data_IF_707909045164
#
_entry.id   IF_707909045164
#
_cell.length_a   1.000
_cell.length_b   1.000
_cell.length_c   1.000
_cell.angle_alpha   90.00
_cell.angle_beta   90.00
_cell.angle_gamma   90.00
#
_symmetry.space_group_name_H-M   'P 1'
#
loop_
_entity.id
_entity.type
_entity.pdbx_description
1 polymer ?
#
# COMPACT_ATOMS: atom_id res chain seq x y z
N UNK A 1 12.36 -40.02 40.54
CA UNK A 1 12.25 -39.35 39.10
C UNK A 1 11.02 -38.91 38.59
N UNK A 2 9.69 -40.10 39.37
CA UNK A 2 8.83 -40.36 38.13
C UNK A 2 7.48 -39.68 38.14
N UNK A 3 8.04 -39.11 39.87
CA UNK A 3 6.48 -37.60 39.98
C UNK A 3 6.79 -36.30 39.19
N UNK A 4 7.95 -35.75 38.94
CA UNK A 4 8.25 -34.72 38.37
C UNK A 4 7.37 -34.69 36.62
N UNK A 5 7.65 -35.94 35.90
CA UNK A 5 6.61 -36.20 34.64
C UNK A 5 5.16 -35.35 34.95
N UNK A 6 4.41 -36.75 35.91
CA UNK A 6 2.85 -36.34 36.06
C UNK A 6 2.62 -35.12 36.51
N UNK A 7 3.48 -34.13 36.98
CA UNK A 7 3.39 -32.71 37.40
C UNK A 7 3.60 -32.07 36.38
N UNK A 8 4.41 -31.93 35.46
CA UNK A 8 4.64 -31.44 33.89
C UNK A 8 3.62 -31.85 32.97
N UNK A 9 2.79 -33.01 32.84
CA UNK A 9 1.87 -33.44 31.98
C UNK A 9 0.09 -32.62 32.44
N UNK A 10 0.49 -32.34 33.97
CA UNK A 10 -0.82 -31.75 34.58
C UNK A 10 -0.80 -30.01 34.29
N UNK A 11 0.57 -29.52 34.34
CA UNK A 11 0.86 -28.54 33.97
C UNK A 11 0.30 -28.09 32.75
N UNK A 12 0.98 -28.98 31.24
CA UNK A 12 0.76 -28.11 30.09
C UNK A 12 -1.02 -28.90 30.06
N UNK A 13 -1.37 -29.93 30.57
CA UNK A 13 -2.85 -29.95 30.46
C UNK A 13 -3.76 -28.79 31.08
N UNK A 14 -3.70 -28.49 32.02
CA UNK A 14 -4.10 -27.23 32.48
C UNK A 14 -3.87 -25.65 31.82
N UNK A 15 -2.55 -25.58 31.60
CA UNK A 15 -2.49 -24.28 30.16
C UNK A 15 -3.49 -24.80 29.38
N UNK A 16 -3.40 -25.86 28.45
CA UNK A 16 -4.38 -25.54 27.05
C UNK A 16 -5.70 -25.86 27.51
N UNK A 17 -6.38 -26.26 28.85
CA UNK A 17 -7.69 -26.32 29.15
C UNK A 17 -8.04 -24.41 29.32
N UNK A 18 -6.82 -23.87 29.79
CA UNK A 18 -7.28 -22.31 30.08
C UNK A 18 -7.26 -21.83 28.51
N UNK A 19 -6.19 -22.04 27.60
CA UNK A 19 -6.17 -21.38 26.50
C UNK A 19 -7.74 -21.92 25.32
N UNK A 20 -7.96 -23.02 25.73
CA UNK A 20 -9.49 -24.03 24.69
C UNK A 20 -10.14 -23.08 25.82
N UNK A 21 -10.89 -22.25 26.39
CA UNK A 21 -12.00 -21.39 27.07
C UNK A 21 -11.90 -20.25 25.73
N UNK A 22 -11.48 -19.99 24.96
CA UNK A 22 -11.41 -18.97 24.04
C UNK A 22 -11.44 -17.60 24.44
N UNK A 23 -11.19 -17.08 25.73
CA UNK A 23 -11.07 -15.77 26.22
C UNK A 23 -10.14 -15.09 25.63
N UNK A 24 -10.61 -14.67 24.42
CA UNK A 24 -9.53 -13.61 24.00
C UNK A 24 -9.72 -12.35 23.87
N UNK A 25 -8.52 -11.44 24.60
CA UNK A 25 -9.05 -10.46 25.22
C UNK A 25 -9.23 -9.97 23.95
N UNK A 26 -10.36 -8.83 23.92
CA UNK A 26 -11.58 -8.43 22.50
C UNK A 26 -10.67 -7.09 22.49
N UNK A 27 -9.41 -6.91 21.52
CA UNK A 27 -9.00 -5.69 21.20
C UNK A 27 -10.42 -4.92 20.70
N UNK A 28 -10.18 -3.65 21.67
CA UNK A 28 -11.15 -2.51 21.55
C UNK A 28 -11.09 -1.98 19.92
N UNK A 29 -11.84 -2.47 19.27
CA UNK A 29 -11.91 -2.04 17.82
C UNK A 29 -11.82 -0.49 17.80
N UNK A 30 -11.12 -0.03 17.22
CA UNK A 30 -11.26 1.56 17.41
C UNK A 30 -11.63 1.81 15.61
N UNK A 31 -13.28 2.84 15.65
CA UNK A 31 -14.24 2.80 14.51
C UNK A 31 -13.33 3.11 13.43
N UNK A 32 -11.83 3.72 13.28
CA UNK A 32 -11.04 3.57 11.94
C UNK A 32 -10.67 2.29 11.43
N UNK A 33 -10.73 0.75 12.23
CA UNK A 33 -11.09 -0.28 12.25
C UNK A 33 -12.04 -0.95 12.29
N UNK A 34 -13.06 -0.71 12.59
CA UNK A 34 -14.42 -0.97 12.68
C UNK A 34 -15.01 -0.36 10.75
N UNK A 35 -14.54 0.75 10.30
CA UNK A 35 -14.71 1.13 9.22
C UNK A 35 -13.80 0.52 8.03
N UNK A 36 -12.64 -0.05 8.22
CA UNK A 36 -12.09 -0.70 7.36
C UNK A 36 -12.55 -1.92 6.94
N UNK A 37 -12.39 -2.64 8.12
CA UNK A 37 -13.13 -4.13 8.21
C UNK A 37 -14.41 -4.45 7.49
N UNK A 38 -15.64 -3.42 7.58
CA UNK A 38 -17.10 -2.95 6.70
C UNK A 38 -16.35 -2.94 5.41
N UNK A 39 -15.38 -1.77 4.71
CA UNK A 39 -15.49 -1.39 3.25
C UNK A 39 -14.88 -2.78 2.85
N UNK A 40 -14.17 -3.68 3.92
CA UNK A 40 -13.44 -4.89 2.85
C UNK A 40 -14.17 -5.94 3.05
N UNK A 41 -15.55 -6.45 3.75
CA UNK A 41 -16.27 -7.29 3.74
C UNK A 41 -17.53 -7.04 2.85
N UNK A 42 -18.17 -5.93 2.59
CA UNK A 42 -18.87 -4.77 1.98
C UNK A 42 -18.36 -4.94 0.31
N UNK A 43 -16.89 -4.69 -0.09
CA UNK A 43 -16.81 -4.52 -1.10
C UNK A 43 -15.55 -5.46 -2.10
N UNK A 44 -15.64 -6.34 -0.60
CA UNK A 44 -14.29 -7.58 -1.32
C UNK A 44 -15.44 -8.91 -2.35
N UNK A 45 -15.49 -8.79 -3.36
CA UNK A 45 -15.70 -9.89 -4.91
C UNK A 45 -14.70 -10.33 -5.11
N UNK A 46 -15.63 -11.71 -5.67
CA UNK A 46 -14.10 -12.67 -6.72
C UNK A 46 -14.56 -12.15 -8.65
N UNK A 47 -14.31 -11.58 -9.18
CA UNK A 47 -14.53 -11.30 -10.37
C UNK A 47 -13.24 -12.32 -11.03
N UNK A 48 -14.16 -13.39 -11.72
CA UNK A 48 -13.60 -14.19 -12.70
C UNK A 48 -12.69 -15.28 -10.99
N UNK A 49 -11.06 -15.20 -12.11
CA UNK A 49 -9.92 -16.02 -11.01
C UNK A 49 -9.29 -14.70 -10.24
N UNK A 50 -9.95 -13.71 -9.92
CA UNK A 50 -9.29 -12.53 -9.55
C UNK A 50 -10.02 -12.12 -8.04
N UNK A 51 -9.59 -11.69 -7.31
CA UNK A 51 -10.33 -10.83 -6.38
C UNK A 51 -10.05 -9.02 -6.43
N UNK A 52 -11.65 -8.47 -6.40
CA UNK A 52 -11.06 -7.08 -6.26
C UNK A 52 -11.73 -6.54 -4.92
N UNK A 53 -11.59 -5.46 -3.66
CA UNK A 53 -11.76 -4.79 -3.14
C UNK A 53 -11.86 -3.26 -2.86
N UNK A 54 -12.55 -2.80 -2.14
CA UNK A 54 -12.53 -1.32 -2.34
C UNK A 54 -11.84 -0.65 -1.67
N UNK A 55 -10.96 0.45 -1.41
CA UNK A 55 -9.92 1.10 -1.15
C UNK A 55 -10.06 1.44 0.68
N UNK A 56 -9.72 1.05 1.45
CA UNK A 56 -9.85 1.36 2.82
C UNK A 56 -9.94 2.59 3.34
N UNK A 57 -10.06 3.38 2.55
CA UNK A 57 -10.20 4.54 2.86
C UNK A 57 -10.51 5.25 4.56
N UNK A 58 -10.21 5.78 5.27
CA UNK A 58 -11.01 6.62 6.25
C UNK A 58 -12.00 7.49 6.40
N UNK A 59 -12.33 8.06 4.98
CA UNK A 59 -13.43 9.09 4.64
C UNK A 59 -13.71 8.39 3.17
N UNK A 60 -15.10 8.89 2.92
CA UNK A 60 -16.02 7.95 1.82
C UNK A 60 -15.73 8.77 0.21
N UNK A 61 -15.04 10.16 0.78
CA UNK A 61 -14.84 10.87 -0.59
C UNK A 61 -13.37 12.10 -0.13
N UNK A 62 -12.17 11.54 -0.03
CA UNK A 62 -11.20 12.28 0.50
C UNK A 62 -10.67 12.90 -0.63
N UNK A 63 -10.62 14.16 -0.30
CA UNK A 63 -10.49 15.81 -1.10
C UNK A 63 -9.00 15.65 -1.01
N UNK A 64 -8.25 15.49 -1.73
CA UNK A 64 -6.99 15.68 -2.29
C UNK A 64 -6.82 16.95 -3.11
N UNK A 65 -5.94 17.82 -2.39
CA UNK A 65 -5.48 19.77 -2.82
C UNK A 65 -4.83 19.69 -4.07
N UNK A 66 -4.98 20.68 -4.37
CA UNK A 66 -4.37 20.62 -6.13
C UNK A 66 -2.68 20.46 -5.72
N UNK A 67 -2.31 19.97 -5.50
CA UNK A 67 -0.70 19.73 -5.73
C UNK A 67 -0.04 19.82 -6.98
N UNK A 68 -0.42 20.23 -7.69
CA UNK A 68 0.17 20.28 -9.17
C UNK A 68 1.52 20.89 -9.36
N UNK A 69 1.58 22.47 -9.05
CA UNK A 69 2.65 23.16 -8.70
C UNK A 69 3.91 22.60 -8.01
N UNK A 70 3.46 21.81 -6.98
CA UNK A 70 4.48 20.73 -6.34
C UNK A 70 4.94 19.94 -6.85
N UNK A 71 4.21 18.99 -7.95
CA UNK A 71 4.47 18.02 -8.07
C UNK A 71 5.21 18.25 -9.70
N UNK A 72 4.67 19.51 -10.01
CA UNK A 72 5.40 19.85 -11.95
C UNK A 72 7.01 20.11 -11.48
N UNK A 73 7.41 20.62 -9.77
CA UNK A 73 8.57 21.21 -9.78
C UNK A 73 9.34 19.87 -9.58
N UNK A 74 9.12 18.85 -8.86
CA UNK A 74 9.13 18.06 -8.50
C UNK A 74 9.70 16.78 -9.57
N UNK A 75 8.99 16.95 -10.47
CA UNK A 75 9.18 16.16 -11.58
C UNK A 75 9.88 17.02 -12.46
N UNK A 76 10.45 18.62 -12.15
CA UNK A 76 11.50 19.04 -13.54
C UNK A 76 12.79 18.52 -12.36
N UNK A 77 12.68 18.73 -11.29
CA UNK A 77 13.88 17.80 -10.55
C UNK A 77 14.10 16.78 -10.91
N UNK A 78 13.41 15.72 -10.77
CA UNK A 78 13.66 14.48 -11.41
C UNK A 78 14.47 14.67 -12.92
N UNK A 79 13.54 14.89 -13.96
CA UNK A 79 14.58 15.05 -15.15
C UNK A 79 15.52 15.52 -15.41
N UNK A 80 15.48 16.76 -15.03
CA UNK A 80 17.35 17.23 -14.57
C UNK A 80 18.06 16.25 -14.11
N UNK A 81 18.04 15.27 -13.50
CA UNK A 81 18.26 14.31 -12.59
C UNK A 81 18.89 13.14 -13.47
N UNK A 82 17.65 12.77 -14.53
CA UNK A 82 17.69 11.75 -15.45
C UNK A 82 18.31 12.23 -16.64
N UNK A 83 18.11 13.24 -17.14
CA UNK A 83 19.06 14.03 -18.20
C UNK A 83 20.70 13.69 -17.69
N UNK A 84 20.72 14.08 -16.35
CA UNK A 84 22.93 13.49 -16.27
C UNK A 84 22.74 12.50 -15.78
N UNK A 85 22.25 11.20 -15.45
CA UNK A 85 21.97 10.58 -15.56
C UNK A 85 21.55 9.58 -15.79
N UNK A 86 21.01 9.42 -17.35
CA UNK A 86 20.04 8.51 -17.97
C UNK A 86 20.31 7.12 -17.86
N UNK A 87 18.41 6.88 -17.33
CA UNK A 87 18.16 5.59 -17.01
C UNK A 87 17.57 4.88 -18.12
N UNK A 88 18.06 3.90 -19.27
CA UNK A 88 17.15 3.41 -20.25
C UNK A 88 16.36 2.50 -19.91
N UNK A 89 16.35 2.00 -18.39
CA UNK A 89 15.14 1.02 -18.04
C UNK A 89 14.19 1.72 -17.34
N UNK A 90 14.15 3.02 -17.41
CA UNK A 90 12.67 3.68 -16.76
C UNK A 90 11.62 3.93 -17.84
N UNK A 91 11.82 4.40 -19.08
CA UNK A 91 10.88 4.41 -19.96
C UNK A 91 10.45 2.94 -20.31
N UNK A 92 10.58 2.19 -20.20
CA UNK A 92 10.79 0.56 -20.63
C UNK A 92 9.56 0.04 -19.63
N UNK A 93 9.90 0.78 -18.29
CA UNK A 93 8.96 0.61 -17.39
C UNK A 93 7.33 0.98 -17.18
N UNK A 94 7.85 2.31 -17.78
CA UNK A 94 6.32 3.44 -17.50
C UNK A 94 5.55 2.48 -18.98
N UNK A 95 6.16 2.51 -19.94
CA UNK A 95 5.84 1.57 -20.96
C UNK A 95 4.40 0.20 -20.91
N UNK A 96 5.64 -0.85 -19.99
CA UNK A 96 4.94 -1.84 -19.28
C UNK A 96 3.96 -1.51 -18.72
N UNK A 97 3.88 -0.08 -18.04
CA UNK A 97 2.59 -0.12 -17.21
C UNK A 97 1.08 0.31 -18.01
N UNK A 98 1.44 0.55 -19.15
CA UNK A 98 0.58 1.49 -20.02
C UNK A 98 -0.08 0.09 -20.88
N UNK A 99 0.86 -0.81 -21.32
CA UNK A 99 0.77 -1.97 -22.11
C UNK A 99 -0.17 -3.27 -20.65
N UNK A 100 0.00 -3.15 -19.62
CA UNK A 100 -0.86 -3.97 -18.72
C UNK A 100 -1.99 -3.14 -18.51
N UNK A 101 -2.19 -1.85 -18.70
CA UNK A 101 -3.59 -1.30 -18.52
C UNK A 101 -3.58 -0.73 -17.18
N UNK A 102 -2.40 -0.73 -16.30
CA UNK A 102 -2.49 -0.59 -14.73
C UNK A 102 -2.09 1.18 -15.16
N UNK A 103 -1.70 1.99 -16.35
CA UNK A 103 -1.78 3.44 -16.81
C UNK A 103 -2.09 3.55 -17.90
N UNK A 104 -2.70 4.77 -18.09
CA UNK A 104 -2.90 5.55 -19.58
C UNK A 104 -2.36 7.08 -19.32
N UNK A 105 -1.94 7.44 -20.85
CA UNK A 105 -1.82 8.99 -21.62
C UNK A 105 -3.21 9.35 -21.13
N UNK A 106 -2.85 10.68 -20.07
CA UNK A 106 -4.16 11.29 -19.96
C UNK A 106 -4.19 12.52 -21.20
N UNK A 107 -5.17 12.82 -21.82
CA UNK A 107 -5.31 13.39 -23.16
C UNK A 107 -5.99 15.15 -22.60
N UNK A 108 -6.97 15.13 -21.32
CA UNK A 108 -7.39 16.25 -21.05
C UNK A 108 -7.30 16.12 -19.78
N UNK A 109 -6.77 17.51 -18.77
CA UNK A 109 -6.55 17.31 -17.31
C UNK A 109 -7.92 17.46 -16.82
N UNK A 110 -8.94 18.27 -17.41
CA UNK A 110 -9.89 18.91 -16.84
C UNK A 110 -10.73 17.58 -16.50
N UNK A 111 -10.30 16.37 -17.16
CA UNK A 111 -11.33 14.79 -16.70
C UNK A 111 -10.93 14.37 -15.47
N UNK A 112 -9.67 14.47 -14.18
CA UNK A 112 -9.38 13.66 -13.16
C UNK A 112 -9.37 14.49 -12.40
N UNK A 113 -9.80 14.09 -11.21
CA UNK A 113 -9.92 15.26 -9.66
C UNK A 113 -8.57 14.92 -9.51
N UNK A 114 -7.69 16.30 -9.15
CA UNK A 114 -6.74 16.57 -9.22
C UNK A 114 -5.52 15.85 -8.01
N UNK A 115 -4.86 14.64 -8.29
CA UNK A 115 -3.60 14.43 -7.31
C UNK A 115 -2.56 14.30 -7.49
N UNK A 116 -1.55 14.70 -8.09
CA UNK A 116 -0.53 14.48 -9.00
C UNK A 116 0.98 13.84 -8.46
N UNK A 117 0.89 12.50 -8.11
CA UNK A 117 2.41 11.69 -7.80
C UNK A 117 3.28 12.10 -9.04
N UNK A 118 4.65 12.39 -8.53
CA UNK A 118 6.14 12.51 -8.86
C UNK A 118 6.37 11.31 -8.99
N UNK A 119 7.24 10.44 -10.55
CA UNK A 119 7.61 9.25 -10.23
C UNK A 119 9.07 9.35 -10.38
N UNK A 120 10.06 8.56 -9.27
CA UNK A 120 11.55 8.22 -9.32
C UNK A 120 11.86 7.01 -9.12
N UNK A 121 12.91 6.76 -9.58
CA UNK A 121 13.84 5.11 -9.90
C UNK A 121 14.37 4.91 -8.58
N UNK A 122 14.02 3.39 -8.05
CA UNK A 122 15.00 3.15 -7.45
C UNK A 122 15.63 1.89 -7.78
N UNK A 123 16.95 1.95 -7.28
CA UNK A 123 17.72 0.76 -7.51
C UNK A 123 17.29 -0.92 -6.77
N UNK A 124 17.65 -2.10 -7.54
CA UNK A 124 16.83 -3.05 -6.29
C UNK A 124 18.06 -3.52 -5.71
N UNK A 125 18.14 -3.65 -4.62
CA UNK A 125 19.14 -4.35 -3.91
C UNK A 125 20.06 -5.52 -4.04
N UNK A 126 19.42 -6.62 -4.34
CA UNK A 126 19.84 -7.30 -4.87
C UNK A 126 19.82 -7.75 -6.69
N UNK A 127 19.80 -6.81 -7.19
CA UNK A 127 19.57 -7.13 -8.68
C UNK A 127 20.13 -5.55 -9.36
N UNK A 128 20.96 -4.65 -8.68
CA UNK A 128 22.06 -3.38 -9.13
C UNK A 128 21.17 -3.10 -10.65
N UNK A 129 21.17 -3.67 -11.66
CA UNK A 129 20.93 -3.96 -13.15
C UNK A 129 19.51 -3.56 -12.80
N UNK A 130 18.12 -3.90 -12.12
CA UNK A 130 16.77 -3.39 -12.36
C UNK A 130 16.36 -2.22 -11.51
N UNK A 131 15.88 -1.51 -12.20
CA UNK A 131 14.77 -0.34 -11.15
C UNK A 131 13.94 -0.87 -10.86
N UNK A 132 12.87 0.23 -9.91
CA UNK A 132 11.58 0.16 -9.70
C UNK A 132 11.27 1.51 -10.02
N UNK A 133 10.03 1.78 -10.57
CA UNK A 133 9.51 2.92 -10.65
C UNK A 133 8.72 3.16 -9.75
N UNK A 134 8.78 4.19 -8.89
CA UNK A 134 8.03 4.34 -7.47
C UNK A 134 6.91 5.69 -7.38
N UNK A 135 5.93 5.56 -7.49
CA UNK A 135 4.95 6.51 -6.87
C UNK A 135 5.58 7.51 -5.81
N UNK A 136 5.62 8.90 -5.66
CA UNK A 136 6.03 9.74 -3.75
C UNK A 136 4.83 9.80 -3.75
N UNK A 137 3.82 8.74 -3.20
CA UNK A 137 2.59 8.90 -2.78
C UNK A 137 2.52 9.59 -1.07
N UNK A 138 3.76 9.84 -0.77
CA UNK A 138 4.42 10.44 0.49
C UNK A 138 4.67 12.18 0.78
N UNK A 139 4.91 12.63 -0.84
CA UNK A 139 5.11 14.09 -1.18
C UNK A 139 4.05 14.96 -0.33
N UNK A 140 4.51 15.64 0.69
CA UNK A 140 3.60 16.76 1.30
C UNK A 140 3.68 17.51 0.58
N UNK A 141 2.30 18.56 0.22
CA UNK A 141 1.32 19.64 0.14
C UNK A 141 1.05 19.99 1.06
N UNK A 142 0.73 21.59 1.37
CA UNK A 142 0.22 22.09 2.30
C UNK A 142 -0.05 21.62 3.50
N UNK A 143 0.97 20.95 4.39
CA UNK A 143 0.37 20.51 5.62
C UNK A 143 0.05 19.09 6.00
N UNK A 144 -0.19 18.33 5.20
CA UNK A 144 -0.63 16.76 4.81
C UNK A 144 0.79 16.35 5.30
N UNK A 145 -0.49 15.29 6.55
CA UNK A 145 0.59 14.47 7.10
C UNK A 145 0.86 12.89 6.78
#
# INVERSE_FOLDING_TARGET
MIHCLADLELAVREHFEIESLGITQRERENAEVKRASRILNDTTRRIGNKWETGLLWKEDDPRFPDNYNGARKRLTNIENKMDRDPAPPYTAQIEKLIENGYARRLENRAQVRDCFFSTFRRYKSNKPNKIRVVFDAAARFEGSR
#
